data_IF_310528441968
#
_entry.id   IF_310528441968
#
_cell.length_a   1.000
_cell.length_b   1.000
_cell.length_c   1.000
_cell.angle_alpha   90.00
_cell.angle_beta   90.00
_cell.angle_gamma   90.00
#
_symmetry.space_group_name_H-M   'P 1'
#
loop_
_entity.id
_entity.type
_entity.pdbx_description
1 polymer ?
#
# COMPACT_ATOMS: atom_id res chain seq x y z
N UNK A 1 -7.40 70.11 -31.51
CA UNK A 1 -6.55 70.66 -30.55
C UNK A 1 -5.02 70.14 -30.79
N UNK A 2 -3.94 70.98 -31.38
CA UNK A 2 -2.69 70.17 -31.41
C UNK A 2 -1.95 70.20 -30.33
N UNK A 3 -0.29 69.17 -30.80
CA UNK A 3 1.31 69.97 -30.07
C UNK A 3 0.84 68.81 -28.45
N UNK A 4 2.11 68.39 -28.80
CA UNK A 4 3.62 68.55 -29.38
C UNK A 4 4.63 66.93 -28.73
N UNK A 5 5.09 66.35 -29.42
CA UNK A 5 6.14 65.19 -28.98
C UNK A 5 7.49 66.12 -28.19
N UNK A 6 7.74 65.01 -27.13
CA UNK A 6 9.34 64.89 -27.53
C UNK A 6 10.25 64.02 -27.23
N UNK A 7 10.89 63.25 -28.05
CA UNK A 7 11.98 62.18 -27.85
C UNK A 7 12.78 63.11 -26.55
N UNK A 8 13.77 62.06 -26.53
CA UNK A 8 15.15 62.20 -26.69
C UNK A 8 15.84 61.75 -25.23
N UNK A 9 16.61 60.41 -24.89
CA UNK A 9 17.73 60.04 -24.60
C UNK A 9 18.31 59.68 -23.30
N UNK A 10 19.05 58.87 -23.14
CA UNK A 10 19.87 58.43 -21.82
C UNK A 10 19.66 57.25 -21.64
N UNK A 11 21.25 56.24 -22.36
CA UNK A 11 21.60 55.33 -21.74
C UNK A 11 22.38 55.35 -20.17
N UNK A 12 22.29 54.69 -19.07
CA UNK A 12 23.67 54.58 -18.44
C UNK A 12 23.29 52.87 -17.71
N UNK A 13 24.22 52.28 -18.62
CA UNK A 13 25.02 51.00 -18.31
C UNK A 13 25.19 51.07 -16.21
N UNK A 14 24.78 50.43 -15.87
CA UNK A 14 25.26 49.79 -14.91
C UNK A 14 25.82 48.46 -14.88
N UNK A 15 26.28 48.46 -14.42
CA UNK A 15 27.37 46.25 -13.78
C UNK A 15 27.09 46.50 -12.44
N UNK A 16 26.46 45.30 -12.91
CA UNK A 16 26.22 45.03 -11.28
C UNK A 16 26.29 43.27 -11.19
N UNK A 17 27.55 43.23 -10.89
CA UNK A 17 27.99 41.38 -10.76
C UNK A 17 27.14 41.50 -9.41
N UNK A 18 26.19 40.52 -9.12
CA UNK A 18 25.99 40.01 -7.86
C UNK A 18 25.74 38.10 -7.80
N UNK A 19 26.39 37.41 -7.58
CA UNK A 19 26.45 36.12 -7.55
C UNK A 19 25.22 35.97 -6.11
N UNK A 20 24.21 35.55 -6.29
CA UNK A 20 23.93 34.95 -4.72
C UNK A 20 23.42 33.45 -4.62
N UNK A 21 24.79 32.48 -4.10
CA UNK A 21 24.23 31.36 -3.85
C UNK A 21 23.37 31.41 -3.01
N UNK A 22 21.97 31.07 -3.17
CA UNK A 22 21.10 31.46 -2.24
C UNK A 22 21.08 30.02 -1.97
N UNK A 23 21.12 28.90 -0.70
CA UNK A 23 21.11 27.57 0.21
C UNK A 23 19.77 27.77 0.03
N UNK A 24 19.56 26.32 -0.50
CA UNK A 24 18.06 25.75 -0.20
C UNK A 24 17.92 24.46 0.44
N UNK A 25 17.99 24.39 2.03
CA UNK A 25 17.33 23.70 2.85
C UNK A 25 18.06 22.64 3.06
N UNK A 26 18.36 22.22 4.08
CA UNK A 26 18.75 20.99 4.74
C UNK A 26 16.85 21.10 5.53
N UNK A 27 16.65 19.71 4.58
CA UNK A 27 15.14 18.98 5.09
C UNK A 27 15.73 17.68 5.60
N UNK A 28 16.27 17.70 6.88
CA UNK A 28 16.49 16.37 7.59
C UNK A 28 14.81 15.81 8.08
N UNK A 29 14.72 14.80 7.60
CA UNK A 29 13.18 14.23 8.28
C UNK A 29 14.01 12.95 8.57
N UNK A 30 14.19 12.97 9.98
CA UNK A 30 14.45 11.86 10.65
C UNK A 30 13.01 10.87 10.81
N UNK A 31 13.09 10.04 9.91
CA UNK A 31 11.99 8.81 10.12
C UNK A 31 12.86 7.69 10.35
N UNK A 32 12.16 7.21 11.59
CA UNK A 32 12.82 6.34 11.97
C UNK A 32 12.24 4.89 10.80
N UNK A 33 13.51 4.47 10.74
CA UNK A 33 13.30 3.70 10.04
C UNK A 33 12.75 3.33 8.59
N UNK A 34 13.55 3.92 7.84
CA UNK A 34 13.63 4.81 6.76
C UNK A 34 13.31 3.85 5.23
N UNK A 35 11.98 4.06 5.23
CA UNK A 35 11.36 3.00 3.64
C UNK A 35 11.73 4.13 2.83
N UNK A 36 12.36 5.00 2.91
CA UNK A 36 11.93 6.12 1.80
C UNK A 36 12.47 5.97 0.13
N UNK A 37 11.69 5.71 -0.76
CA UNK A 37 12.20 5.24 -1.59
C UNK A 37 12.18 3.48 -2.07
N UNK A 38 11.62 2.90 -1.03
CA UNK A 38 11.48 1.45 -1.05
C UNK A 38 10.29 1.04 -1.22
N UNK A 39 9.11 2.16 -0.67
CA UNK A 39 7.93 2.13 -1.44
C UNK A 39 7.00 2.43 -2.29
N UNK A 40 7.98 3.64 -3.40
CA UNK A 40 7.57 4.07 -5.00
C UNK A 40 6.36 2.87 -5.36
N UNK A 41 5.38 3.27 -5.79
CA UNK A 41 4.74 2.25 -6.43
C UNK A 41 4.01 3.15 -8.17
N UNK A 42 3.14 2.13 -8.60
CA UNK A 42 2.38 2.78 -9.78
C UNK A 42 0.59 2.45 -9.68
N UNK A 43 0.84 0.62 -9.31
CA UNK A 43 0.05 0.46 -9.41
C UNK A 43 -0.31 -0.31 -7.77
N UNK A 44 -1.55 -1.19 -7.32
CA UNK A 44 -1.31 -2.36 -6.19
C UNK A 44 -0.98 -3.40 -6.29
N UNK A 45 -0.48 -3.94 -7.52
CA UNK A 45 0.59 -5.06 -8.13
C UNK A 45 1.90 -4.83 -7.75
N UNK A 46 2.56 -3.39 -7.84
CA UNK A 46 3.83 -2.94 -7.47
C UNK A 46 3.61 -3.56 -5.92
N UNK A 47 2.86 -3.34 -4.96
CA UNK A 47 3.16 -3.23 -3.38
C UNK A 47 3.13 -4.68 -3.06
N UNK A 48 4.00 -5.17 -2.38
CA UNK A 48 3.45 -6.35 -1.18
C UNK A 48 3.36 -6.06 0.50
N UNK A 49 3.05 -6.05 1.33
CA UNK A 49 3.16 -6.25 2.67
C UNK A 49 4.51 -7.58 3.10
N UNK A 50 5.14 -6.95 4.24
CA UNK A 50 6.29 -7.23 4.91
C UNK A 50 6.09 -7.25 6.03
N UNK A 51 7.26 -7.90 6.87
CA UNK A 51 7.18 -7.57 8.25
C UNK A 51 8.12 -6.03 8.52
N UNK A 52 7.61 -5.43 9.57
CA UNK A 52 8.25 -3.94 9.65
C UNK A 52 9.68 -4.28 10.52
N UNK A 53 10.17 -5.67 11.05
CA UNK A 53 10.92 -6.17 11.22
C UNK A 53 11.70 -7.55 10.29
N UNK A 54 13.11 -7.79 11.04
CA UNK A 54 13.69 -8.69 9.99
C UNK A 54 12.91 -10.35 10.08
N UNK A 55 12.51 -10.53 11.23
CA UNK A 55 11.65 -11.78 11.13
C UNK A 55 10.14 -11.20 11.41
N UNK A 56 9.24 -10.28 11.58
CA UNK A 56 8.11 -10.04 12.25
C UNK A 56 8.24 -10.56 13.57
N UNK A 57 6.60 -10.56 13.67
CA UNK A 57 6.32 -11.16 15.22
C UNK A 57 5.85 -12.55 15.03
N UNK A 58 6.03 -13.19 16.15
CA UNK A 58 5.05 -14.73 16.29
C UNK A 58 3.74 -14.10 17.22
N UNK A 59 2.53 -14.54 16.64
CA UNK A 59 1.59 -14.16 16.66
C UNK A 59 0.86 -13.74 15.62
N UNK A 60 -0.51 -13.06 16.04
CA UNK A 60 -1.42 -12.46 14.68
C UNK A 60 -0.60 -11.10 15.01
N UNK A 61 -0.19 -10.73 13.63
CA UNK A 61 0.43 -9.59 12.90
C UNK A 61 -0.47 -7.93 13.50
N UNK A 62 -0.39 -7.50 13.62
CA UNK A 62 -1.04 -6.17 13.43
C UNK A 62 -0.31 -5.51 12.50
N UNK A 63 -1.34 -4.23 12.29
CA UNK A 63 -0.81 -3.41 11.16
C UNK A 63 0.29 -2.73 11.55
N UNK A 64 0.98 -2.18 12.70
CA UNK A 64 2.24 -1.70 13.41
C UNK A 64 3.02 -2.96 13.19
N UNK A 65 3.19 -4.15 12.99
CA UNK A 65 3.92 -4.88 12.76
C UNK A 65 4.80 -4.97 11.09
N UNK A 66 3.96 -4.44 10.32
CA UNK A 66 3.60 -4.66 8.86
C UNK A 66 4.22 -3.76 7.67
N UNK A 67 4.70 -3.12 7.27
CA UNK A 67 5.42 -2.56 6.03
C UNK A 67 4.67 -2.34 4.67
N UNK A 68 4.48 -1.70 3.70
CA UNK A 68 3.67 -2.21 2.72
C UNK A 68 5.30 -1.30 2.06
N UNK A 69 6.10 -1.98 0.96
CA UNK A 69 6.52 -1.77 0.35
C UNK A 69 6.62 -1.98 -1.44
N UNK A 70 7.22 -1.52 -2.28
CA UNK A 70 7.27 -1.94 -3.48
C UNK A 70 8.15 -3.61 -3.29
N UNK A 71 7.32 -4.65 -3.98
CA UNK A 71 7.75 -5.72 -4.18
C UNK A 71 9.53 -6.05 -4.56
N UNK A 72 10.01 -5.03 -5.63
CA UNK A 72 11.63 -5.29 -6.39
C UNK A 72 12.44 -4.96 -5.09
N UNK A 73 11.60 -4.05 -3.98
CA UNK A 73 12.52 -3.59 -2.87
C UNK A 73 12.57 -4.74 -1.75
N UNK A 74 11.50 -5.34 -1.83
CA UNK A 74 11.29 -6.46 -0.60
C UNK A 74 12.76 -6.82 -0.16
N UNK A 75 13.64 -7.24 -1.16
CA UNK A 75 14.65 -8.12 -0.24
C UNK A 75 15.96 -7.09 0.09
N UNK A 76 16.08 -6.68 -0.59
CA UNK A 76 16.72 -5.07 0.14
C UNK A 76 16.45 -4.69 1.41
N UNK A 77 15.37 -4.34 1.43
CA UNK A 77 14.68 -4.30 2.94
C UNK A 77 14.99 -5.13 3.88
N UNK A 78 14.90 -6.42 3.29
CA UNK A 78 15.14 -7.43 4.43
C UNK A 78 16.11 -7.78 4.63
N UNK A 79 17.78 -7.62 4.03
CA UNK A 79 18.86 -6.96 4.11
C UNK A 79 19.54 -6.38 5.07
N UNK A 80 18.74 -5.38 4.46
CA UNK A 80 18.65 -3.99 5.67
C UNK A 80 18.53 -4.05 7.08
N UNK A 81 16.73 -5.10 7.13
CA UNK A 81 16.19 -5.18 8.03
C UNK A 81 17.21 -6.11 9.39
N UNK A 82 17.65 -7.17 8.34
CA UNK A 82 18.44 -8.36 9.36
C UNK A 82 20.03 -8.57 9.42
N UNK A 83 20.89 -7.91 8.79
CA UNK A 83 22.36 -7.71 8.30
C UNK A 83 22.75 -9.09 7.89
N UNK A 84 23.87 -9.40 8.38
CA UNK A 84 24.46 -10.78 8.19
C UNK A 84 24.23 -11.73 8.46
N UNK A 85 24.03 -12.84 8.91
CA UNK A 85 23.92 -13.86 9.62
C UNK A 85 23.04 -14.23 10.54
N UNK A 86 21.14 -13.88 10.34
CA UNK A 86 20.17 -14.00 11.11
C UNK A 86 19.41 -15.01 10.49
N UNK A 87 19.00 -15.76 11.66
CA UNK A 87 17.68 -17.31 11.71
C UNK A 87 16.99 -16.71 12.45
N UNK A 88 15.57 -16.45 11.35
CA UNK A 88 14.38 -16.36 12.29
C UNK A 88 13.46 -17.50 13.22
N UNK A 89 13.29 -17.17 14.17
CA UNK A 89 12.64 -18.00 14.62
C UNK A 89 11.15 -18.87 14.27
N UNK A 90 11.21 -20.28 14.45
CA UNK A 90 10.01 -21.14 13.55
C UNK A 90 8.32 -20.73 13.73
N UNK A 91 8.63 -19.39 14.93
CA UNK A 91 6.80 -18.98 15.07
C UNK A 91 7.21 -17.46 14.37
N UNK A 92 7.98 -17.08 13.75
CA UNK A 92 8.31 -15.91 12.75
C UNK A 92 6.89 -16.13 11.75
N UNK A 93 6.03 -14.61 11.54
CA UNK A 93 4.65 -14.85 11.82
C UNK A 93 4.82 -15.06 9.84
N UNK A 94 3.76 -15.56 8.82
CA UNK A 94 3.35 -15.68 8.25
C UNK A 94 2.44 -14.43 7.93
N UNK A 95 2.55 -13.36 6.97
CA UNK A 95 1.42 -12.38 6.89
C UNK A 95 0.08 -12.50 7.03
N UNK A 96 -0.46 -11.27 8.05
CA UNK A 96 -1.96 -11.87 8.15
C UNK A 96 -2.80 -11.46 6.78
N UNK A 97 -3.48 -12.67 6.53
CA UNK A 97 -4.54 -12.65 5.18
C UNK A 97 -5.20 -10.95 5.21
N UNK A 98 -5.40 -10.16 6.37
CA UNK A 98 -6.25 -9.05 6.27
C UNK A 98 -5.45 -7.97 6.33
N UNK A 99 -4.00 -8.19 6.39
CA UNK A 99 -3.10 -6.99 5.91
C UNK A 99 -2.52 -6.81 4.56
N UNK A 100 -3.26 -6.28 3.70
CA UNK A 100 -3.43 -5.59 2.05
C UNK A 100 -2.20 -4.97 2.00
N UNK A 101 -1.72 -4.94 0.85
CA UNK A 101 -0.41 -3.47 0.57
C UNK A 101 -1.08 -3.12 -1.02
N UNK A 102 -1.48 -1.46 -1.09
CA UNK A 102 -1.99 -1.03 -2.47
C UNK A 102 -1.69 0.36 -2.63
N UNK A 103 -1.29 0.65 -3.47
CA UNK A 103 -0.89 1.98 -4.18
C UNK A 103 -1.50 3.14 -3.72
N UNK A 104 -1.79 4.41 -2.96
CA UNK A 104 -2.14 5.38 -2.69
C UNK A 104 -1.26 6.54 -2.86
N UNK A 105 -1.65 7.14 -3.39
CA UNK A 105 -0.22 8.60 -4.38
C UNK A 105 0.84 8.75 -4.50
N UNK A 106 1.40 7.20 -5.00
CA UNK A 106 2.61 6.47 -5.56
C UNK A 106 3.27 5.93 -4.30
N UNK A 107 2.75 5.82 -3.55
CA UNK A 107 3.41 4.41 -2.29
C UNK A 107 2.37 3.98 -1.61
N UNK A 108 3.09 2.92 -1.15
CA UNK A 108 2.82 1.51 -1.33
C UNK A 108 2.45 1.59 0.33
N UNK A 109 0.88 1.62 0.56
CA UNK A 109 0.74 1.40 1.94
C UNK A 109 0.32 0.44 2.36
N UNK A 110 -0.50 0.03 4.10
CA UNK A 110 -0.86 -1.28 4.50
C UNK A 110 -1.71 -0.17 4.85
N UNK A 111 -3.09 -1.45 3.78
CA UNK A 111 -4.40 -1.85 4.36
C UNK A 111 -4.87 -2.28 5.34
N UNK A 112 -5.68 -2.20 6.78
CA UNK A 112 -6.38 -3.72 7.38
C UNK A 112 -7.96 -3.73 7.27
N UNK A 113 -8.19 -4.58 6.62
CA UNK A 113 -9.39 -5.12 6.01
C UNK A 113 -10.56 -5.43 7.66
N UNK A 114 -9.26 -5.97 8.72
CA UNK A 114 -10.12 -5.04 10.06
C UNK A 114 -11.08 -3.89 10.21
N UNK A 115 -10.65 -3.09 9.64
CA UNK A 115 -11.45 -1.80 10.16
C UNK A 115 -11.65 -0.74 8.56
N UNK A 116 -11.60 -1.39 7.47
CA UNK A 116 -11.53 -1.24 5.88
C UNK A 116 -13.63 -0.68 5.76
N UNK A 117 -13.24 -0.12 5.41
CA UNK A 117 -15.32 -0.17 4.74
C UNK A 117 -15.72 -1.10 3.92
N UNK A 118 -14.45 -1.76 3.17
CA UNK A 118 -15.00 -2.89 2.53
C UNK A 118 -15.26 -4.22 3.05
N UNK A 119 -15.52 -4.12 4.14
CA UNK A 119 -15.83 -5.22 5.34
C UNK A 119 -16.85 -4.97 6.56
N UNK A 120 -17.89 -3.73 6.29
CA UNK A 120 -18.66 -3.14 6.80
C UNK A 120 -19.98 -5.00 6.35
N UNK A 121 -20.71 -4.93 7.79
CA UNK A 121 -21.83 -5.51 7.37
C UNK A 121 -23.00 -5.28 8.64
N UNK A 122 -23.98 -5.75 8.26
CA UNK A 122 -25.24 -6.02 9.12
C UNK A 122 -25.89 -7.24 9.92
N UNK A 123 -25.45 -8.02 8.70
CA UNK A 123 -25.57 -9.54 8.76
C UNK A 123 -24.81 -10.65 8.19
N UNK A 124 -24.78 -12.05 8.30
CA UNK A 124 -23.68 -12.94 7.74
C UNK A 124 -24.20 -12.77 6.34
N UNK A 125 -25.25 -12.71 6.09
CA UNK A 125 -25.71 -12.69 4.65
C UNK A 125 -25.27 -11.20 3.50
N UNK A 126 -24.47 -10.38 4.00
CA UNK A 126 -23.79 -9.28 3.52
C UNK A 126 -22.56 -9.68 3.36
N UNK A 127 -21.62 -10.75 3.78
CA UNK A 127 -20.55 -10.98 3.73
C UNK A 127 -20.27 -12.01 2.40
N UNK A 128 -19.31 -12.20 1.45
CA UNK A 128 -18.90 -13.28 1.06
C UNK A 128 -17.47 -13.60 0.98
N UNK A 129 -16.69 -14.98 1.27
CA UNK A 129 -15.61 -15.50 0.83
C UNK A 129 -14.63 -15.15 -0.11
N UNK A 130 -13.49 -14.65 -0.41
CA UNK A 130 -13.21 -14.48 -1.54
C UNK A 130 -11.26 -14.87 -1.30
N UNK A 131 -10.32 -14.28 -2.63
CA UNK A 131 -8.97 -14.53 -2.18
C UNK A 131 -8.38 -13.38 -1.93
N UNK A 132 -7.44 -13.09 -1.12
CA UNK A 132 -6.53 -11.73 -0.79
C UNK A 132 -6.31 -10.99 -2.54
N UNK A 133 -5.97 -11.67 -3.56
CA UNK A 133 -5.50 -10.95 -4.49
C UNK A 133 -6.78 -10.91 -5.28
N UNK A 134 -6.31 -9.69 -6.36
CA UNK A 134 -7.02 -8.94 -7.41
C UNK A 134 -7.94 -9.93 -8.09
N UNK A 135 -7.70 -10.98 -8.77
CA UNK A 135 -8.78 -12.42 -9.38
C UNK A 135 -8.54 -13.33 -8.38
N UNK A 136 -10.02 -13.52 -8.21
CA UNK A 136 -10.42 -14.99 -7.39
C UNK A 136 -9.95 -16.23 -8.33
N UNK A 137 -10.23 -16.12 -9.67
CA UNK A 137 -9.72 -17.36 -10.26
C UNK A 137 -8.33 -17.14 -10.06
N UNK A 138 -7.53 -18.16 -10.06
CA UNK A 138 -5.92 -18.37 -10.07
C UNK A 138 -5.14 -17.93 -8.98
N UNK A 139 -5.90 -17.00 -8.22
CA UNK A 139 -5.96 -16.67 -6.92
C UNK A 139 -5.36 -18.46 -6.27
N UNK A 140 -4.82 -17.80 -4.72
CA UNK A 140 -4.28 -18.74 -3.57
C UNK A 140 -5.94 -18.84 -2.82
N UNK A 141 -5.79 -19.77 -2.68
CA UNK A 141 -7.37 -20.83 -1.88
C UNK A 141 -7.07 -21.58 -0.70
N UNK A 142 -5.72 -21.35 -0.49
CA UNK A 142 -5.57 -21.85 1.20
C UNK A 142 -6.14 -20.67 2.18
N UNK A 143 -6.55 -21.56 3.48
CA UNK A 143 -7.76 -20.68 4.50
C UNK A 143 -6.61 -19.56 4.81
N UNK A 144 -5.12 -19.84 4.68
CA UNK A 144 -4.03 -18.69 5.36
C UNK A 144 -4.05 -17.17 3.66
N UNK A 145 -4.79 -17.51 3.00
CA UNK A 145 -4.81 -16.36 1.40
C UNK A 145 -6.46 -15.96 1.20
N UNK A 146 -7.53 -16.31 2.44
CA UNK A 146 -8.87 -15.91 2.40
C UNK A 146 -9.39 -15.09 3.31
N UNK A 147 -10.02 -14.21 2.64
CA UNK A 147 -10.34 -12.93 3.54
C UNK A 147 -12.15 -13.05 3.18
N UNK A 148 -12.58 -12.54 3.99
CA UNK A 148 -14.26 -12.32 3.74
C UNK A 148 -14.34 -10.74 3.60
N UNK A 149 -14.94 -10.22 2.74
CA UNK A 149 -15.93 -8.95 2.42
C UNK A 149 -17.22 -8.27 2.33
N UNK A 150 -17.71 -7.54 2.28
CA UNK A 150 -18.96 -6.99 2.04
C UNK A 150 -19.14 -7.13 0.75
N UNK A 151 -20.69 -7.68 0.06
CA UNK A 151 -21.20 -8.19 -1.21
C UNK A 151 -20.82 -6.40 -1.62
N UNK A 152 -22.20 -5.92 -1.09
CA UNK A 152 -22.12 -4.40 -1.77
C UNK A 152 -20.52 -3.35 -2.23
N UNK A 153 -19.89 -3.97 -1.62
CA UNK A 153 -18.14 -3.03 -1.31
C UNK A 153 -17.17 -3.96 -2.29
N UNK A 154 -17.91 -4.76 -3.16
CA UNK A 154 -16.92 -5.53 -3.86
C UNK A 154 -16.20 -4.47 -4.54
N UNK A 155 -16.55 -3.94 -4.88
CA UNK A 155 -15.53 -2.87 -6.47
C UNK A 155 -14.40 -2.04 -4.72
N UNK A 156 -15.23 -1.41 -4.25
CA UNK A 156 -13.77 -0.91 -3.19
C UNK A 156 -13.07 -2.02 -2.77
N UNK A 157 -12.96 -3.11 -2.50
CA UNK A 157 -12.18 -4.19 -2.20
C UNK A 157 -11.26 -4.31 -3.49
N UNK A 158 -11.69 -4.68 -4.57
CA UNK A 158 -11.24 -4.53 -6.66
C UNK A 158 -10.40 -3.05 -6.25
N UNK A 159 -10.65 -2.12 -5.95
CA UNK A 159 -9.98 -1.07 -6.40
C UNK A 159 -8.44 -0.82 -5.29
N UNK A 160 -8.65 -1.75 -4.08
CA UNK A 160 -7.56 -1.67 -3.20
C UNK A 160 -6.49 -2.57 -3.77
N UNK A 161 -7.01 -4.04 -4.87
CA UNK A 161 -6.10 -5.27 -4.61
C UNK A 161 -5.46 -5.45 -6.41
N UNK A 162 -6.28 -4.88 -7.42
CA UNK A 162 -6.40 -4.90 -8.69
C UNK A 162 -5.36 -3.40 -9.11
N UNK A 163 -4.59 -3.43 -10.00
CA UNK A 163 -4.03 -2.77 -10.77
C UNK A 163 -4.07 -2.31 -12.14
N UNK A 164 -5.10 -1.17 -12.64
CA UNK A 164 -5.26 -0.86 -13.88
C UNK A 164 -6.45 -1.85 -14.53
N UNK A 165 -6.24 -1.78 -15.99
CA UNK A 165 -7.50 -2.65 -16.49
C UNK A 165 -6.89 -3.80 -16.79
N UNK A 166 -6.53 -4.66 -15.79
CA UNK A 166 -6.61 -5.76 -15.61
C UNK A 166 -7.49 -7.53 -15.99
N UNK A 167 -7.77 -7.99 -17.32
CA UNK A 167 -8.92 -8.74 -17.73
C UNK A 167 -8.39 -10.02 -16.11
N UNK A 168 -9.65 -10.33 -15.13
CA UNK A 168 -9.84 -11.41 -14.89
C UNK A 168 -9.99 -12.91 -15.71
N UNK A 169 -9.41 -14.12 -15.92
CA UNK A 169 -10.12 -15.54 -16.17
C UNK A 169 -11.69 -15.41 -15.85
N UNK A 170 -12.47 -15.90 -16.32
CA UNK A 170 -13.84 -16.36 -16.34
C UNK A 170 -13.72 -17.62 -15.56
N UNK A 171 -14.01 -18.26 -14.30
CA UNK A 171 -14.60 -19.14 -13.57
C UNK A 171 -15.14 -18.92 -12.60
N UNK A 172 -15.41 -20.51 -11.79
CA UNK A 172 -16.27 -20.56 -10.26
C UNK A 172 -15.26 -20.35 -9.80
N UNK A 173 -14.55 -19.92 -8.68
CA UNK A 173 -13.66 -19.74 -7.49
C UNK A 173 -14.25 -21.37 -6.94
N UNK A 174 -13.47 -22.08 -6.47
CA UNK A 174 -13.28 -23.34 -5.26
C UNK A 174 -12.71 -22.60 -4.24
N UNK A 175 -13.63 -22.84 -2.58
CA UNK A 175 -13.15 -22.32 -1.66
C UNK A 175 -13.13 -23.12 -0.62
N UNK A 176 -12.27 -23.59 -0.02
CA UNK A 176 -12.53 -24.07 1.78
C UNK A 176 -14.48 -24.24 2.33
N UNK A 177 -14.53 -25.98 1.95
CA UNK A 177 -16.04 -26.11 2.53
C UNK A 177 -16.41 -26.20 4.01
N UNK A 178 -14.94 -25.58 4.84
CA UNK A 178 -14.84 -25.93 6.37
C UNK A 178 -14.69 -24.08 6.20
N UNK A 179 -14.99 -23.36 5.74
CA UNK A 179 -15.02 -21.95 6.09
C UNK A 179 -15.96 -21.17 5.71
N UNK A 180 -16.51 -20.05 6.05
CA UNK A 180 -17.73 -19.18 5.82
C UNK A 180 -17.13 -18.01 6.30
N UNK A 181 -17.95 -16.36 5.15
CA UNK A 181 -17.99 -15.60 5.55
C UNK A 181 -19.07 -15.16 6.83
N UNK A 182 -18.89 -14.54 7.68
CA UNK A 182 -19.98 -14.37 9.08
C UNK A 182 -19.50 -12.69 9.60
N UNK A 183 -20.80 -12.26 9.88
CA UNK A 183 -21.09 -10.91 10.24
C UNK A 183 -20.32 -10.69 11.91
N UNK A 184 -18.77 -10.51 12.19
CA UNK A 184 -18.62 -10.09 13.76
C UNK A 184 -18.03 -9.05 13.88
N UNK A 185 -19.06 -8.11 14.90
CA UNK A 185 -18.84 -7.34 15.65
C UNK A 185 -18.85 -6.10 14.12
N UNK A 186 -19.88 -6.20 13.26
CA UNK A 186 -20.35 -5.09 12.28
C UNK A 186 -19.02 -5.54 11.30
N UNK A 187 -18.18 -6.74 11.35
CA UNK A 187 -17.10 -6.67 10.29
C UNK A 187 -17.38 -7.87 9.11
N UNK A 188 -16.90 -8.28 8.23
CA UNK A 188 -17.28 -9.87 7.49
C UNK A 188 -15.57 -10.42 7.71
N UNK A 189 -15.73 -11.65 8.71
CA UNK A 189 -14.66 -12.13 8.89
C UNK A 189 -14.86 -13.92 8.25
N UNK A 190 -13.15 -13.99 8.14
CA UNK A 190 -13.00 -15.42 7.29
C UNK A 190 -12.89 -16.39 8.97
N UNK A 191 -13.87 -17.74 9.22
CA UNK A 191 -13.56 -17.79 10.10
C UNK A 191 -14.05 -19.88 9.44
N UNK A 192 -13.68 -20.61 10.01
CA UNK A 192 -13.63 -22.28 10.23
C UNK A 192 -15.64 -22.76 10.83
#
# INVERSE_FOLDING_TARGET
MTRLLLLGIGALALVGCSDSHGAGGDGGGEDAGGTSGLDLCETPDDCVVVPASCCGTCGEPTRDDAVALNRASASTYRDMACGDDFACPACAGMPDPTLLATCEANRCVVVDLQAHVSTECGSDADCRVRTADCCECGGATDPASMVAIAIDDAAAFEALVCGGDFGCPECAPAYPASYSAVCEAGRCRFVP
#
